data_IF_257687212701
#
_entry.id   IF_257687212701
#
_cell.length_a   1.000
_cell.length_b   1.000
_cell.length_c   1.000
_cell.angle_alpha   90.00
_cell.angle_beta   90.00
_cell.angle_gamma   90.00
#
_symmetry.space_group_name_H-M   'P 1'
#
loop_
_entity.id
_entity.type
_entity.pdbx_description
1 polymer ?
#
# COMPACT_ATOMS: atom_id res chain seq x y z
N UNK A 1 -13.30 6.43 -19.38
CA UNK A 1 -12.00 6.18 -18.97
C UNK A 1 -11.00 5.39 -20.75
N UNK A 2 -9.42 6.00 -20.47
CA UNK A 2 -8.98 5.81 -21.93
C UNK A 2 -8.63 4.25 -21.64
N UNK A 3 -8.66 3.74 -23.41
CA UNK A 3 -7.85 2.25 -23.10
C UNK A 3 -6.49 2.28 -22.97
N UNK A 4 -5.57 1.63 -22.47
CA UNK A 4 -4.17 1.33 -22.22
C UNK A 4 -3.46 1.81 -23.81
N UNK A 5 -3.84 1.63 -24.73
CA UNK A 5 -3.28 1.30 -26.03
C UNK A 5 -3.71 2.96 -26.52
N UNK A 6 -4.45 3.63 -25.76
CA UNK A 6 -4.49 5.09 -26.36
C UNK A 6 -3.85 6.04 -25.21
N UNK A 7 -3.57 5.31 -24.33
CA UNK A 7 -2.41 6.39 -23.08
C UNK A 7 -0.91 6.47 -23.91
N UNK A 8 -0.63 8.06 -23.25
CA UNK A 8 1.11 8.52 -23.55
C UNK A 8 1.46 7.09 -22.24
N UNK A 9 3.19 7.62 -22.29
CA UNK A 9 3.73 6.52 -21.34
C UNK A 9 3.43 7.42 -20.09
N UNK A 10 3.58 8.37 -20.06
CA UNK A 10 3.27 9.78 -18.87
C UNK A 10 1.49 8.95 -18.20
N UNK A 11 0.99 9.22 -19.37
CA UNK A 11 -0.86 9.03 -18.93
C UNK A 11 -1.12 7.31 -18.01
N UNK A 12 -0.11 6.81 -18.93
CA UNK A 12 0.12 5.18 -17.99
C UNK A 12 0.90 5.07 -16.56
N UNK A 13 1.91 6.01 -16.70
CA UNK A 13 2.57 6.14 -15.46
C UNK A 13 1.81 6.83 -14.31
N UNK A 14 0.73 7.48 -14.60
CA UNK A 14 0.04 7.83 -13.33
C UNK A 14 -0.81 6.70 -12.78
N UNK A 15 -1.08 6.10 -13.51
CA UNK A 15 -1.69 4.69 -12.65
C UNK A 15 -0.80 3.25 -11.91
N UNK A 16 0.21 3.55 -11.91
CA UNK A 16 1.61 2.37 -11.42
C UNK A 16 2.19 2.95 -10.49
N UNK A 17 2.52 2.19 -9.18
CA UNK A 17 3.46 2.75 -8.41
C UNK A 17 4.47 1.83 -8.39
N UNK A 18 5.48 2.49 -8.33
CA UNK A 18 6.75 2.18 -8.86
C UNK A 18 7.35 1.30 -7.31
N UNK A 19 7.27 0.01 -7.17
CA UNK A 19 7.78 -0.72 -5.76
C UNK A 19 9.21 -0.36 -6.39
N UNK A 20 9.32 -0.47 -4.73
CA UNK A 20 11.27 -0.05 -4.46
C UNK A 20 10.90 -1.06 -2.72
N UNK A 21 10.70 -2.12 -3.34
CA UNK A 21 10.41 -3.04 -1.80
C UNK A 21 11.49 -4.33 -1.53
N UNK A 22 12.01 -4.53 -2.46
CA UNK A 22 13.61 -5.87 -2.24
C UNK A 22 14.26 -5.21 -0.84
N UNK A 23 14.08 -6.14 0.29
CA UNK A 23 14.53 -6.14 1.06
C UNK A 23 16.20 -6.06 1.46
N UNK A 24 17.40 -6.14 -0.28
CA UNK A 24 18.20 -6.25 0.02
C UNK A 24 18.77 -5.27 -0.88
N UNK A 25 17.68 -4.17 -0.95
CA UNK A 25 18.33 -3.07 -1.76
C UNK A 25 19.13 -1.87 -1.30
N UNK A 26 20.68 -2.08 -1.71
CA UNK A 26 21.44 -0.41 -1.04
C UNK A 26 20.64 1.00 -0.80
N UNK A 27 21.14 1.83 -0.25
CA UNK A 27 20.96 2.66 -0.61
C UNK A 27 20.50 3.45 -1.85
N UNK A 28 21.96 3.30 -2.87
CA UNK A 28 21.89 3.39 -4.27
C UNK A 28 21.07 2.95 -5.00
N UNK A 29 20.73 1.79 -4.80
CA UNK A 29 19.36 1.06 -5.68
C UNK A 29 18.26 1.49 -5.40
N UNK A 30 17.91 2.15 -3.95
CA UNK A 30 16.73 2.57 -3.29
C UNK A 30 16.50 3.80 -4.49
N UNK A 31 17.48 4.94 -4.07
CA UNK A 31 17.52 6.09 -4.73
C UNK A 31 17.11 6.24 -6.75
N UNK A 32 17.95 5.20 -6.83
CA UNK A 32 17.81 5.09 -8.50
C UNK A 32 16.12 4.60 -8.74
N UNK A 33 15.76 3.24 -8.18
CA UNK A 33 14.38 3.06 -8.36
C UNK A 33 13.28 3.90 -8.02
N UNK A 34 13.46 4.76 -6.97
CA UNK A 34 13.01 5.97 -6.56
C UNK A 34 12.56 6.96 -7.93
N UNK A 35 14.03 7.37 -8.19
CA UNK A 35 13.99 8.28 -9.32
C UNK A 35 13.47 7.67 -10.45
N UNK A 36 13.77 6.37 -10.81
CA UNK A 36 13.12 6.07 -12.38
C UNK A 36 11.30 5.91 -11.68
N UNK A 37 10.82 5.88 -10.93
CA UNK A 37 8.88 6.40 -10.71
C UNK A 37 8.78 7.65 -10.73
N UNK A 38 9.56 8.79 -10.27
CA UNK A 38 10.02 10.32 -11.12
C UNK A 38 9.69 10.20 -12.42
N UNK A 39 10.71 9.91 -12.81
CA UNK A 39 10.89 9.95 -14.45
C UNK A 39 10.11 9.33 -15.82
N UNK A 40 9.27 8.40 -15.04
CA UNK A 40 8.53 7.96 -15.43
C UNK A 40 6.65 8.10 -14.94
N UNK A 41 6.93 9.41 -14.49
CA UNK A 41 5.70 9.95 -13.82
C UNK A 41 4.26 9.49 -12.88
N UNK A 42 5.22 8.24 -12.68
CA UNK A 42 4.34 7.23 -11.55
C UNK A 42 3.73 8.34 -10.51
N UNK A 43 2.25 7.39 -10.00
CA UNK A 43 1.76 7.74 -9.30
C UNK A 43 2.01 7.98 -7.66
N UNK A 44 2.49 6.89 -7.56
CA UNK A 44 3.84 6.65 -6.19
C UNK A 44 4.94 6.28 -6.27
N UNK A 45 5.61 6.14 -5.51
CA UNK A 45 6.74 5.32 -5.17
C UNK A 45 6.46 4.62 -4.05
N UNK A 46 6.27 3.24 -3.85
CA UNK A 46 5.74 2.92 -2.66
C UNK A 46 7.14 2.24 -2.10
N UNK A 47 7.50 2.32 -1.20
CA UNK A 47 8.83 2.10 -0.09
C UNK A 47 8.23 1.10 1.09
N UNK A 48 9.88 0.59 1.49
CA UNK A 48 9.71 0.30 3.13
C UNK A 48 9.88 1.12 3.70
N UNK A 49 9.56 0.96 5.40
CA UNK A 49 9.39 2.35 6.62
C UNK A 49 10.89 2.46 6.62
N UNK A 50 11.79 2.21 6.20
CA UNK A 50 13.33 2.26 6.64
C UNK A 50 13.54 3.12 5.72
N UNK A 51 12.97 3.11 4.25
CA UNK A 51 13.57 4.37 3.07
C UNK A 51 12.42 5.31 2.52
N UNK A 52 11.88 5.87 4.02
CA UNK A 52 10.75 6.91 3.71
C UNK A 52 11.66 8.41 3.89
N UNK A 53 12.61 8.03 4.64
CA UNK A 53 13.88 9.64 4.38
C UNK A 53 14.12 10.00 3.63
N UNK A 54 14.60 8.61 2.86
CA UNK A 54 14.86 8.94 1.89
C UNK A 54 14.47 8.92 0.23
N UNK A 55 13.26 8.37 0.79
CA UNK A 55 11.56 8.44 -0.38
C UNK A 55 11.35 10.17 -0.29
N UNK A 56 10.93 10.71 0.65
CA UNK A 56 10.84 11.97 0.79
C UNK A 56 11.51 13.31 0.49
N UNK A 57 13.16 13.19 0.74
CA UNK A 57 14.06 13.63 0.01
C UNK A 57 14.04 13.89 -1.44
N UNK A 58 14.00 12.58 -2.43
CA UNK A 58 13.92 12.54 -3.59
C UNK A 58 12.89 13.17 -4.25
N UNK A 59 11.56 12.96 -4.00
CA UNK A 59 10.33 13.29 -4.61
C UNK A 59 9.76 14.64 -4.18
N UNK A 60 10.45 15.11 -2.69
CA UNK A 60 10.21 16.65 -3.01
C UNK A 60 10.35 17.17 -4.16
N UNK A 61 9.17 18.49 -4.62
CA UNK A 61 8.90 19.41 -5.48
C UNK A 61 8.25 18.63 -7.13
N UNK A 62 8.21 17.44 -6.62
CA UNK A 62 7.97 16.20 -8.00
C UNK A 62 5.98 16.12 -7.71
N UNK A 63 5.19 15.28 -8.83
CA UNK A 63 4.07 14.89 -8.50
C UNK A 63 3.96 13.72 -8.43
N UNK A 64 5.06 12.92 -8.20
CA UNK A 64 4.69 11.76 -7.36
C UNK A 64 4.75 11.55 -6.15
N UNK A 65 3.97 10.42 -5.49
CA UNK A 65 3.64 10.58 -4.56
C UNK A 65 4.06 9.66 -3.44
N UNK A 66 4.22 9.60 -2.10
CA UNK A 66 5.43 8.72 -1.40
C UNK A 66 3.60 7.60 -0.83
N UNK A 67 3.98 6.17 -1.23
CA UNK A 67 3.28 5.07 -0.95
C UNK A 67 4.11 4.61 0.08
N UNK A 68 3.25 3.77 1.56
CA UNK A 68 4.31 3.04 2.75
C UNK A 68 3.31 1.51 2.46
N UNK A 69 4.57 0.47 2.91
CA UNK A 69 4.14 -0.87 3.24
C UNK A 69 4.09 -0.88 4.56
N UNK A 70 3.12 -1.74 5.16
CA UNK A 70 2.77 -2.01 6.70
C UNK A 70 1.89 -3.35 7.02
N UNK A 71 3.17 -3.80 7.59
CA UNK A 71 2.99 -4.95 8.56
C UNK A 71 3.19 -6.09 6.90
N UNK A 72 4.42 -5.79 6.24
CA UNK A 72 4.50 -6.16 4.84
C UNK A 72 5.49 -6.81 4.94
N UNK A 73 5.61 -8.42 4.23
CA UNK A 73 4.95 -8.82 3.54
C UNK A 73 4.01 -9.65 3.98
N UNK A 74 3.96 -10.15 5.32
CA UNK A 74 3.25 -11.22 5.78
C UNK A 74 1.93 -10.74 6.33
N UNK A 75 1.41 -9.66 7.39
CA UNK A 75 0.26 -9.53 7.79
C UNK A 75 -0.18 -10.05 9.09
N UNK A 76 1.07 -10.67 9.95
CA UNK A 76 0.84 -11.42 11.11
C UNK A 76 1.03 -10.77 12.41
N UNK A 77 1.47 -9.51 12.32
CA UNK A 77 1.64 -8.61 13.50
C UNK A 77 0.05 -8.90 13.99
N UNK A 78 0.21 -8.80 15.19
CA UNK A 78 -1.12 -8.16 16.31
C UNK A 78 -2.02 -6.77 15.38
N UNK A 79 -2.79 -6.66 16.00
CA UNK A 79 -4.27 -5.29 15.28
C UNK A 79 -3.10 -3.97 15.91
N UNK A 80 -2.65 -4.28 17.07
CA UNK A 80 -2.57 -3.68 17.84
C UNK A 80 -1.33 -2.81 17.18
N UNK A 81 0.11 -3.84 16.89
CA UNK A 81 1.14 -3.04 15.78
C UNK A 81 0.76 -2.87 14.71
N UNK A 82 0.04 -3.19 14.11
CA UNK A 82 -0.63 -3.17 13.02
C UNK A 82 -0.93 -1.15 12.40
N UNK A 83 -1.67 -0.84 13.27
CA UNK A 83 -2.39 0.44 14.13
C UNK A 83 -1.05 1.44 14.21
N UNK A 84 -0.38 0.80 15.80
CA UNK A 84 0.91 1.53 15.80
C UNK A 84 1.57 2.20 14.65
N UNK A 85 1.91 1.17 13.63
CA UNK A 85 2.69 1.62 12.16
C UNK A 85 2.04 2.34 11.26
N UNK A 86 0.57 2.06 11.14
CA UNK A 86 -0.26 3.31 10.41
C UNK A 86 0.20 4.19 10.95
N UNK A 87 -0.44 4.45 12.19
CA UNK A 87 0.24 6.05 13.00
C UNK A 87 1.42 6.74 12.74
N UNK A 88 1.93 5.76 13.16
CA UNK A 88 3.86 6.31 13.29
C UNK A 88 4.10 6.93 11.88
N UNK A 89 3.25 6.08 10.40
CA UNK A 89 3.94 6.60 8.77
C UNK A 89 3.26 7.64 8.58
N UNK A 90 1.88 8.01 9.06
CA UNK A 90 0.68 8.68 8.56
C UNK A 90 0.96 9.90 9.42
N UNK A 91 1.58 9.99 10.78
CA UNK A 91 1.77 11.55 11.30
C UNK A 91 2.65 12.03 10.69
N UNK A 92 3.67 11.18 9.76
CA UNK A 92 5.18 12.19 8.95
C UNK A 92 4.24 13.42 8.31
N UNK A 93 2.79 12.96 7.64
CA UNK A 93 2.29 14.14 6.72
C UNK A 93 2.52 14.34 5.24
N UNK A 94 3.42 13.73 5.12
CA UNK A 94 3.98 13.22 3.35
C UNK A 94 3.41 12.09 2.92
N UNK A 95 3.13 10.65 3.93
CA UNK A 95 2.25 9.58 3.19
C UNK A 95 0.76 9.55 2.11
N UNK A 96 0.97 9.67 1.04
CA UNK A 96 -0.35 9.45 0.74
C UNK A 96 -1.15 8.46 0.51
N UNK A 97 -0.43 7.46 0.04
CA UNK A 97 -0.63 6.05 0.36
C UNK A 97 0.13 5.35 1.68
N UNK A 98 -1.28 4.23 2.35
CA UNK A 98 -0.40 3.05 3.12
C UNK A 98 -0.86 1.46 2.51
N UNK A 99 -0.10 0.90 1.98
CA UNK A 99 -0.27 -0.82 1.72
C UNK A 99 -0.30 -1.69 2.81
N UNK A 100 -1.39 -1.73 3.16
CA UNK A 100 -1.52 -2.82 4.85
C UNK A 100 -1.74 -4.20 4.17
N UNK A 101 -0.39 -4.55 4.93
CA UNK A 101 -1.15 -6.53 4.35
C UNK A 101 -2.28 -6.73 5.60
N UNK A 102 -3.09 -7.62 4.65
CA UNK A 102 -4.30 -7.84 5.20
C UNK A 102 -3.96 -9.39 6.24
N UNK A 103 -4.78 -9.91 7.05
CA UNK A 103 -4.33 -11.35 8.06
C UNK A 103 -4.66 -11.99 6.87
N UNK A 104 -4.01 -12.66 5.35
CA UNK A 104 -4.88 -14.02 5.14
C UNK A 104 -5.01 -15.24 5.28
N UNK A 105 -4.45 -15.55 6.46
CA UNK A 105 -4.63 -16.93 7.23
C UNK A 105 -5.91 -16.84 8.10
N UNK A 106 -5.94 -15.36 8.42
CA UNK A 106 -7.80 -15.30 9.03
C UNK A 106 -8.81 -15.39 8.07
N UNK A 107 -8.19 -14.79 6.87
CA UNK A 107 -9.30 -14.86 5.46
C UNK A 107 -9.38 -16.40 5.39
N UNK A 108 -8.49 -17.01 5.48
CA UNK A 108 -8.57 -18.75 5.00
C UNK A 108 -9.06 -19.31 6.11
N UNK A 109 -9.44 -19.06 6.93
CA UNK A 109 -9.54 -19.41 8.42
C UNK A 109 -11.43 -18.77 8.42
N UNK A 110 -11.92 -18.23 7.53
CA UNK A 110 -13.17 -17.58 7.62
C UNK A 110 -13.39 -16.34 8.83
N UNK A 111 -12.46 -15.98 8.91
CA UNK A 111 -12.81 -14.94 10.24
C UNK A 111 -13.03 -13.52 9.51
N UNK A 112 -13.63 -13.66 9.04
CA UNK A 112 -13.79 -12.32 7.85
C UNK A 112 -14.08 -10.69 8.81
N UNK A 113 -15.09 -11.16 10.20
CA UNK A 113 -15.28 -10.25 10.99
C UNK A 113 -14.10 -9.57 11.66
N UNK A 114 -13.11 -10.60 12.23
CA UNK A 114 -12.15 -10.15 12.84
C UNK A 114 -11.23 -9.35 11.41
N UNK A 115 -10.96 -9.72 10.18
CA UNK A 115 -10.63 -8.57 9.36
C UNK A 115 -11.05 -8.02 9.17
N UNK A 116 -12.44 -7.52 8.83
CA UNK A 116 -13.16 -6.11 8.55
C UNK A 116 -12.65 -5.36 10.17
N UNK A 117 -12.76 -5.86 11.49
CA UNK A 117 -12.57 -4.82 12.38
C UNK A 117 -11.34 -4.58 12.38
N UNK A 118 -10.33 -5.27 12.21
CA UNK A 118 -8.74 -4.69 11.82
C UNK A 118 -8.33 -3.55 10.97
N UNK A 119 -9.22 -3.85 9.84
CA UNK A 119 -8.95 -3.20 8.98
C UNK A 119 -9.98 -1.63 8.83
N UNK A 120 -11.05 -1.93 9.72
CA UNK A 120 -11.72 -0.74 9.95
C UNK A 120 -10.87 0.60 10.46
N UNK A 121 -10.23 0.24 11.91
CA UNK A 121 -9.46 0.44 12.81
C UNK A 121 -8.25 1.35 12.34
N UNK A 122 -7.58 0.35 10.88
CA UNK A 122 -6.09 0.78 10.44
C UNK A 122 -6.59 2.15 9.05
N UNK A 123 -7.69 1.81 8.53
CA UNK A 123 -8.28 2.68 7.78
C UNK A 123 -9.08 4.34 8.34
N UNK A 124 -9.45 3.96 8.96
CA UNK A 124 -10.06 5.41 10.21
C UNK A 124 -8.71 6.15 10.77
N UNK A 125 -7.97 5.01 11.15
CA UNK A 125 -6.36 5.69 11.82
C UNK A 125 -5.51 6.68 10.59
N UNK A 126 -5.63 5.99 9.63
CA UNK A 126 -5.16 6.37 8.09
C UNK A 126 -5.97 7.76 7.62
N UNK A 127 -7.11 7.24 7.40
CA UNK A 127 -7.96 8.48 6.92
C UNK A 127 -8.06 9.81 8.15
N UNK A 128 -8.01 9.65 9.08
CA UNK A 128 -7.68 10.54 10.23
C UNK A 128 -6.28 11.58 9.86
N UNK A 129 -4.96 11.14 8.64
CA UNK A 129 -4.26 11.81 8.83
C UNK A 129 -4.45 12.19 6.85
N UNK A 130 -5.38 11.76 6.49
CA UNK A 130 -5.16 12.41 4.85
C UNK A 130 -4.81 10.99 3.60
N UNK A 131 -4.64 10.28 4.75
CA UNK A 131 -3.58 8.63 4.15
C UNK A 131 -4.96 8.03 3.17
N UNK A 132 -4.30 7.76 2.00
CA UNK A 132 -5.26 6.75 1.42
C UNK A 132 -4.80 4.95 1.80
N UNK A 133 -5.97 4.18 2.22
CA UNK A 133 -5.49 2.73 2.20
C UNK A 133 -5.56 1.84 1.29
N UNK A 134 -4.92 0.75 1.02
CA UNK A 134 -4.94 -0.19 -0.30
C UNK A 134 -4.63 -1.53 0.87
N UNK A 135 -5.30 -2.15 0.68
CA UNK A 135 -5.26 -3.69 0.97
C UNK A 135 -5.08 -4.74 0.33
N UNK A 136 -3.88 -4.96 0.97
CA UNK A 136 -2.65 -6.56 -0.02
C UNK A 136 -3.81 -7.31 0.79
N UNK A 137 -4.16 -8.68 -0.28
CA UNK A 137 -5.01 -9.83 -0.15
C UNK A 137 -3.91 -11.27 -0.20
N UNK A 138 -3.21 -11.08 -0.53
CA UNK A 138 -2.35 -11.88 -1.15
C UNK A 138 -2.98 -13.40 -1.78
N UNK A 139 -3.57 -12.99 -2.94
CA UNK A 139 -4.75 -14.04 -3.91
C UNK A 139 -3.92 -15.14 -3.95
N UNK A 140 -2.65 -14.99 -4.28
CA UNK A 140 -1.76 -16.54 -4.42
C UNK A 140 -2.46 -17.76 -3.32
N UNK A 141 -2.62 -17.24 -2.35
CA UNK A 141 -3.00 -17.91 -1.19
C UNK A 141 -4.55 -18.17 -0.73
N UNK A 142 -5.45 -17.56 -1.56
CA UNK A 142 -6.91 -17.65 -1.97
C UNK A 142 -7.16 -18.33 -2.51
N UNK A 143 -8.63 -18.60 -2.05
CA UNK A 143 -9.62 -19.51 -3.37
C UNK A 143 -10.52 -17.86 -4.03
N UNK A 144 -11.42 -18.49 -4.90
CA UNK A 144 -12.36 -16.87 -5.72
C UNK A 144 -13.32 -16.43 -4.43
N UNK A 145 -13.57 -17.53 -3.93
CA UNK A 145 -14.71 -17.01 -2.65
C UNK A 145 -14.28 -16.66 -1.44
N UNK A 146 -12.88 -16.55 -0.79
CA UNK A 146 -11.88 -16.21 -0.01
C UNK A 146 -11.80 -14.71 -0.20
N UNK A 147 -11.70 -14.52 -1.53
CA UNK A 147 -11.13 -13.12 -2.60
C UNK A 147 -12.15 -12.28 -2.36
N UNK A 148 -13.39 -12.76 -2.49
CA UNK A 148 -14.85 -11.94 -2.73
C UNK A 148 -14.85 -11.60 -1.17
N UNK A 149 -15.02 -12.68 -0.39
CA UNK A 149 -15.16 -12.44 0.98
C UNK A 149 -14.17 -11.03 1.72
N UNK A 150 -12.80 -11.11 1.19
CA UNK A 150 -11.78 -10.49 1.47
C UNK A 150 -12.14 -8.90 0.70
N UNK A 151 -12.55 -8.77 -0.45
CA UNK A 151 -13.20 -7.40 -1.08
C UNK A 151 -14.99 -6.78 -0.52
N UNK A 152 -15.14 -7.71 0.26
CA UNK A 152 -16.40 -7.22 1.36
C UNK A 152 -15.85 -6.87 2.39
N UNK A 153 -14.53 -7.20 3.20
CA UNK A 153 -14.36 -6.79 4.39
C UNK A 153 -13.41 -5.29 4.08
N UNK A 154 -13.10 -5.29 3.11
CA UNK A 154 -12.05 -4.69 2.60
C UNK A 154 -13.22 -2.66 2.18
N UNK A 155 -14.54 -3.18 1.87
CA UNK A 155 -15.53 -2.05 1.84
C UNK A 155 -16.55 -1.75 2.49
N UNK A 156 -16.11 -2.99 3.96
CA UNK A 156 -17.48 -2.50 4.82
C UNK A 156 -16.25 -1.81 5.71
N UNK A 157 -14.62 -2.14 5.66
CA UNK A 157 -13.84 -0.67 6.04
C UNK A 157 -13.58 0.05 5.73
N UNK A 158 -14.49 0.38 4.40
CA UNK A 158 -13.77 2.09 3.64
C UNK A 158 -12.89 2.21 3.15
N UNK A 159 -11.80 0.85 2.89
CA UNK A 159 -10.64 0.90 2.30
C UNK A 159 -10.64 1.70 0.56
N UNK A 160 -9.98 2.63 0.46
CA UNK A 160 -9.49 2.84 -0.52
C UNK A 160 -9.81 2.70 -2.20
N UNK A 161 -8.54 1.39 -1.61
CA UNK A 161 -8.12 0.71 -2.75
C UNK A 161 -7.75 -1.00 -2.19
N UNK A 162 -7.93 -2.41 -3.13
CA UNK A 162 -7.37 -3.32 -3.01
C UNK A 162 -5.87 -3.78 -4.18
N UNK A 163 -5.39 -4.63 -3.52
CA UNK A 163 -4.14 -4.93 -4.05
C UNK A 163 -4.08 -6.62 -4.09
N UNK A 164 -3.79 -7.25 -4.91
CA UNK A 164 -3.54 -8.45 -5.18
C UNK A 164 -2.25 -9.50 -4.31
N UNK A 165 -1.20 -9.25 -4.66
CA UNK A 165 0.06 -9.53 -3.77
C UNK A 165 1.03 -8.33 -3.31
N UNK A 166 1.96 -9.07 -2.35
CA UNK A 166 2.94 -8.08 -2.35
C UNK A 166 4.47 -8.25 -2.35
#
# INVERSE_FOLDING_TARGET
MKKASEMTVEELGAYIDQSVLKPDFTEAEIRQYIQEGIDYHCATVCVNPSSLDIAAEITEGTDTKICVVCDFPFGTSTTASKVLQAETYCQRGDIYELDIVANFGWIRSGKYDEVTKELKIIVETCHAHGTAVKVIFETDTLNEEQIRQACECAIAANADFVKTST
#
